data_IF_831403494286
#
_entry.id   IF_831403494286
#
_cell.length_a   1.000
_cell.length_b   1.000
_cell.length_c   1.000
_cell.angle_alpha   90.00
_cell.angle_beta   90.00
_cell.angle_gamma   90.00
#
_symmetry.space_group_name_H-M   'P 1'
#
loop_
_entity.id
_entity.type
_entity.pdbx_description
1 polymer ?
#
# COMPACT_ATOMS: atom_id res chain seq x y z
N UNK A 1 -11.47 -13.29 10.54
CA UNK A 1 -11.24 -12.74 9.21
C UNK A 1 -10.47 -11.96 9.47
N UNK A 2 -9.58 -11.74 8.81
CA UNK A 2 -8.46 -11.03 8.84
C UNK A 2 -8.81 -8.92 8.92
N UNK A 3 -9.04 -8.47 9.58
CA UNK A 3 -9.21 -7.13 9.91
C UNK A 3 -8.20 -6.41 8.87
N UNK A 4 -7.91 -6.62 8.05
CA UNK A 4 -6.85 -6.05 7.33
C UNK A 4 -7.36 -4.47 7.64
N UNK A 5 -6.12 -3.90 7.74
CA UNK A 5 -5.87 -2.11 8.09
C UNK A 5 -6.12 -1.64 6.83
N UNK A 6 -7.10 -0.51 6.55
CA UNK A 6 -7.66 0.27 5.46
C UNK A 6 -7.09 1.05 5.71
N UNK A 7 -5.91 1.39 4.79
CA UNK A 7 -4.82 2.37 4.74
C UNK A 7 -5.41 3.70 4.53
N UNK A 8 -6.90 3.16 3.17
CA UNK A 8 -7.47 4.37 2.68
C UNK A 8 -7.97 5.21 3.92
N UNK A 9 -8.82 4.90 4.70
CA UNK A 9 -9.43 5.06 6.16
C UNK A 9 -9.09 6.32 6.73
N UNK A 10 -7.32 5.61 6.95
CA UNK A 10 -6.43 5.66 7.93
C UNK A 10 -6.27 7.04 7.06
N UNK A 11 -5.73 7.67 6.28
CA UNK A 11 -4.99 8.97 5.07
C UNK A 11 -6.28 9.95 5.18
N UNK A 12 -7.78 9.43 4.94
CA UNK A 12 -8.37 9.98 5.01
C UNK A 12 -9.08 10.83 6.26
N UNK A 13 -8.51 10.38 7.24
CA UNK A 13 -8.66 10.94 8.93
C UNK A 13 -7.94 12.14 8.70
N UNK A 14 -6.96 12.23 8.05
CA UNK A 14 -5.66 13.20 7.66
C UNK A 14 -5.89 14.13 7.27
N UNK A 15 -6.69 14.11 5.91
CA UNK A 15 -7.48 15.14 4.78
C UNK A 15 -6.72 14.51 3.92
N UNK A 16 -5.57 13.34 3.80
CA UNK A 16 -5.59 12.73 2.41
C UNK A 16 -6.02 11.63 1.98
N UNK A 17 -6.92 12.57 0.47
CA UNK A 17 -7.65 11.73 -0.34
C UNK A 17 -7.07 10.49 -0.86
N UNK A 18 -7.26 9.52 -0.73
CA UNK A 18 -6.73 8.05 -0.96
C UNK A 18 -7.53 6.97 -1.07
N UNK A 19 -7.64 6.38 -2.27
CA UNK A 19 -8.40 5.29 -3.01
C UNK A 19 -7.84 4.13 -2.59
N UNK A 20 -8.48 2.78 -1.80
CA UNK A 20 -8.01 1.38 -1.61
C UNK A 20 -7.76 1.04 -2.93
N UNK A 21 -6.64 0.20 -3.00
CA UNK A 21 -6.67 -0.63 -4.17
C UNK A 21 -7.12 -2.00 -3.89
N UNK A 22 -8.17 -2.88 -4.50
CA UNK A 22 -8.24 -4.18 -4.04
C UNK A 22 -7.86 -5.34 -4.89
N UNK A 23 -7.40 -6.28 -4.19
CA UNK A 23 -7.31 -7.77 -5.53
C UNK A 23 -5.93 -8.04 -5.77
N UNK A 24 -4.90 -6.85 -5.04
CA UNK A 24 -3.62 -6.97 -5.08
C UNK A 24 -3.26 -8.18 -4.27
N UNK A 25 -2.42 -9.08 -4.94
CA UNK A 25 -2.27 -10.30 -4.30
C UNK A 25 -0.78 -10.43 -4.14
N UNK A 26 -0.02 -9.38 -4.63
CA UNK A 26 1.31 -9.32 -4.68
C UNK A 26 1.87 -8.66 -4.66
N UNK A 27 3.22 -7.48 -4.56
CA UNK A 27 3.79 -6.78 -5.07
C UNK A 27 5.89 -7.26 -4.96
N UNK A 28 6.28 -7.06 -5.87
CA UNK A 28 7.47 -7.52 -6.04
C UNK A 28 8.69 -6.26 -6.65
N UNK A 29 9.23 -5.49 -5.38
CA UNK A 29 9.99 -4.33 -5.26
C UNK A 29 11.56 -4.97 -5.92
N UNK A 30 12.33 -4.67 -6.86
CA UNK A 30 13.40 -4.92 -7.22
C UNK A 30 14.57 -3.65 -7.27
N UNK A 31 15.66 -3.88 -6.46
CA UNK A 31 16.66 -2.63 -5.98
C UNK A 31 17.46 -2.11 -7.51
N UNK A 32 18.13 -1.09 -7.40
CA UNK A 32 19.08 -1.39 -8.34
C UNK A 32 20.51 -1.89 -8.16
N UNK A 33 20.42 -2.42 -6.78
CA UNK A 33 21.46 -3.42 -6.32
C UNK A 33 20.70 -4.81 -6.20
N UNK A 34 19.94 -5.01 -6.71
CA UNK A 34 19.50 -6.48 -7.38
C UNK A 34 18.27 -7.22 -6.40
N UNK A 35 18.67 -6.77 -5.29
CA UNK A 35 17.70 -7.35 -4.04
C UNK A 35 16.34 -7.13 -4.25
N UNK A 36 15.71 -8.35 -3.89
CA UNK A 36 13.58 -8.68 -4.38
C UNK A 36 13.10 -8.00 -2.84
N UNK A 37 12.26 -7.40 -2.68
CA UNK A 37 11.32 -7.36 -1.75
C UNK A 37 10.08 -7.84 -2.23
N UNK A 38 9.74 -9.04 -1.77
CA UNK A 38 8.18 -9.54 -2.09
C UNK A 38 7.30 -9.25 -0.86
N UNK A 39 6.39 -8.75 -0.73
CA UNK A 39 5.17 -8.75 -0.16
C UNK A 39 4.19 -9.21 -0.68
N UNK A 40 3.54 -10.53 0.08
CA UNK A 40 2.27 -11.00 -0.20
C UNK A 40 1.15 -10.29 0.56
N UNK A 41 -0.02 -10.55 -0.52
CA UNK A 41 -1.23 -9.85 0.08
C UNK A 41 -1.39 -8.71 0.41
N UNK A 42 -0.53 -7.85 -0.06
CA UNK A 42 -0.26 -6.28 1.11
C UNK A 42 -1.72 -5.46 0.87
N UNK A 43 -1.96 -4.18 1.77
CA UNK A 43 -2.57 -3.65 1.49
C UNK A 43 -2.04 -2.19 0.98
N UNK A 44 -3.42 -1.98 -0.11
CA UNK A 44 -2.98 -1.11 -1.03
C UNK A 44 -3.41 0.60 -1.23
N UNK A 45 -3.34 1.83 -1.06
CA UNK A 45 -3.79 3.09 -1.67
C UNK A 45 -3.06 3.66 -2.51
N UNK A 46 -4.10 3.99 -3.49
CA UNK A 46 -3.45 5.31 -3.97
C UNK A 46 -4.07 6.81 -3.56
N UNK A 47 -3.12 7.32 -3.43
CA UNK A 47 -3.42 9.17 -3.30
C UNK A 47 -2.85 9.79 -4.49
N UNK A 48 -3.76 10.89 -4.71
CA UNK A 48 -2.81 11.86 -5.41
C UNK A 48 -2.57 13.11 -4.82
N UNK A 49 -1.15 13.66 -5.17
CA UNK A 49 -1.02 14.88 -4.47
C UNK A 49 0.16 15.47 -5.14
N UNK A 50 -0.27 16.89 -5.93
CA UNK A 50 0.35 17.53 -6.23
C UNK A 50 0.74 17.23 -7.97
N UNK A 51 -0.49 16.21 -8.37
CA UNK A 51 -0.04 15.97 -9.88
C UNK A 51 0.29 14.62 -10.04
N UNK A 52 0.57 13.72 -8.86
CA UNK A 52 1.32 12.65 -9.01
C UNK A 52 0.33 11.55 -8.37
N UNK A 53 0.57 10.31 -8.78
CA UNK A 53 0.06 9.50 -8.07
C UNK A 53 0.62 8.16 -7.41
N UNK A 54 0.81 8.02 -5.99
CA UNK A 54 1.59 7.73 -4.82
C UNK A 54 0.80 6.47 -4.86
N UNK A 55 1.29 5.10 -4.77
CA UNK A 55 0.67 4.35 -3.97
C UNK A 55 1.61 4.01 -2.65
N UNK A 56 0.37 3.80 -1.66
CA UNK A 56 0.80 3.50 -0.40
C UNK A 56 0.59 2.40 0.23
N UNK A 57 1.78 1.17 0.29
CA UNK A 57 1.84 0.11 0.70
C UNK A 57 2.13 -0.88 1.92
N UNK A 58 1.24 -1.08 2.55
CA UNK A 58 1.37 -1.50 3.95
C UNK A 58 2.09 -3.35 3.60
N UNK A 59 2.32 -3.61 4.34
CA UNK A 59 2.22 -5.12 4.73
C UNK A 59 2.92 -5.19 6.46
N UNK A 60 2.02 -6.21 6.58
CA UNK A 60 1.71 -7.28 7.95
C UNK A 60 3.17 -7.58 8.19
N UNK A 61 4.13 -6.66 9.11
CA UNK A 61 5.10 -7.78 9.36
C UNK A 61 4.70 -8.61 10.55
N UNK A 62 4.92 -10.10 10.21
CA UNK A 62 4.81 -11.27 10.70
C UNK A 62 6.04 -10.97 12.07
N UNK A 63 5.30 -10.59 13.11
CA UNK A 63 6.53 -10.90 14.52
C UNK A 63 6.67 -11.97 15.28
#
# INVERSE_FOLDING_TARGET
MANGIDISKILGLKGINAENISGISKITIETDEGEKITLTKPNVSKASFLGFDILVVLEESKS
#
